data_IF_733998243178
#
_entry.id   IF_733998243178
#
_cell.length_a   1.000
_cell.length_b   1.000
_cell.length_c   1.000
_cell.angle_alpha   90.00
_cell.angle_beta   90.00
_cell.angle_gamma   90.00
#
_symmetry.space_group_name_H-M   'P 1'
#
loop_
_entity.id
_entity.type
_entity.pdbx_description
1 polymer ?
#
# COMPACT_ATOMS: atom_id res chain seq x y z
N UNK A 1 -2.73 8.40 16.16
CA UNK A 1 -3.59 7.89 17.12
C UNK A 1 -4.26 6.95 15.68
N UNK A 2 -4.05 7.17 14.62
CA UNK A 2 -4.78 6.25 13.89
C UNK A 2 -4.49 4.90 13.15
N UNK A 3 -3.44 5.08 13.38
CA UNK A 3 -2.67 3.23 13.14
C UNK A 3 -3.29 2.67 14.15
N UNK A 4 -3.81 2.92 15.37
CA UNK A 4 -3.96 1.32 15.77
C UNK A 4 -5.68 0.93 16.05
N UNK A 5 -6.42 2.18 15.22
CA UNK A 5 -7.74 1.75 15.18
C UNK A 5 -7.67 0.91 13.76
N UNK A 6 -6.86 1.33 12.75
CA UNK A 6 -7.31 0.35 11.26
C UNK A 6 -6.40 -1.22 11.89
N UNK A 7 -5.54 -1.20 12.88
CA UNK A 7 -4.92 -2.17 12.85
C UNK A 7 -6.48 -3.37 13.72
N UNK A 8 -6.59 -2.21 14.93
CA UNK A 8 -7.60 -3.25 15.57
C UNK A 8 -9.02 -3.42 13.95
N UNK A 9 -9.23 -2.85 13.72
CA UNK A 9 -10.22 -3.02 12.42
C UNK A 9 -9.79 -4.89 11.53
N UNK A 10 -8.75 -4.70 11.42
CA UNK A 10 -8.36 -5.54 10.17
C UNK A 10 -8.14 -6.85 11.21
N UNK A 11 -7.58 -6.62 12.16
CA UNK A 11 -7.15 -7.62 13.12
C UNK A 11 -9.04 -8.59 13.67
N UNK A 12 -9.88 -7.82 13.95
CA UNK A 12 -11.05 -7.58 13.85
C UNK A 12 -11.82 -8.90 12.74
N UNK A 13 -11.89 -8.60 11.59
CA UNK A 13 -12.14 -8.75 10.11
C UNK A 13 -11.33 -10.48 9.88
N UNK A 14 -9.83 -10.52 10.64
CA UNK A 14 -8.80 -11.45 10.26
C UNK A 14 -9.78 -12.60 11.64
N UNK A 15 -9.68 -11.99 12.59
CA UNK A 15 -10.38 -12.84 13.79
C UNK A 15 -11.97 -13.67 13.30
N UNK A 16 -12.63 -12.91 12.93
CA UNK A 16 -13.62 -13.55 12.01
C UNK A 16 -14.10 -14.08 10.82
N UNK A 17 -12.86 -14.03 9.81
CA UNK A 17 -12.60 -14.78 9.09
C UNK A 17 -12.52 -16.48 9.51
N UNK A 18 -11.20 -16.10 10.62
CA UNK A 18 -10.77 -17.34 11.23
C UNK A 18 -11.44 -18.14 11.86
N UNK A 19 -12.88 -17.79 12.67
CA UNK A 19 -13.60 -18.27 13.37
C UNK A 19 -14.81 -18.99 12.16
N UNK A 20 -15.44 -18.31 11.28
CA UNK A 20 -16.13 -18.87 9.92
C UNK A 20 -15.34 -20.29 9.26
N UNK A 21 -13.65 -19.77 9.05
CA UNK A 21 -13.29 -21.19 8.77
C UNK A 21 -13.43 -22.37 9.19
N UNK A 22 -12.83 -21.99 11.08
CA UNK A 22 -13.25 -22.83 12.01
C UNK A 22 -14.51 -23.57 11.94
N UNK A 23 -15.59 -23.24 12.45
CA UNK A 23 -16.97 -23.51 11.49
C UNK A 23 -17.23 -24.48 10.20
N UNK A 24 -16.62 -23.80 9.34
CA UNK A 24 -16.99 -24.47 8.07
C UNK A 24 -16.46 -26.02 8.38
N UNK A 25 -14.91 -25.87 8.70
CA UNK A 25 -14.52 -27.21 9.09
C UNK A 25 -14.65 -28.03 10.45
N UNK A 26 -15.46 -27.74 11.09
CA UNK A 26 -16.45 -27.81 11.98
C UNK A 26 -17.39 -28.95 11.29
N UNK A 27 -17.79 -28.48 10.72
CA UNK A 27 -19.35 -28.57 9.73
C UNK A 27 -19.11 -29.61 8.74
N UNK A 28 -17.69 -29.63 8.02
CA UNK A 28 -17.10 -30.49 6.86
C UNK A 28 -16.92 -32.27 7.88
N UNK A 29 -16.66 -31.81 9.24
CA UNK A 29 -16.26 -33.34 9.64
C UNK A 29 -17.11 -33.55 10.01
N UNK A 30 -18.36 -33.28 10.66
CA UNK A 30 -19.66 -33.81 10.61
C UNK A 30 -20.13 -34.95 9.36
N UNK A 31 -20.29 -33.83 8.38
CA UNK A 31 -20.75 -34.40 7.13
C UNK A 31 -20.10 -35.26 6.11
N UNK A 32 -18.92 -36.32 7.01
CA UNK A 32 -18.14 -36.90 7.01
C UNK A 32 -17.39 -36.98 5.32
N UNK A 33 -16.76 -35.42 5.16
CA UNK A 33 -16.35 -35.30 3.77
C UNK A 33 -14.76 -35.70 3.83
N UNK A 34 -14.51 -36.44 2.66
CA UNK A 34 -13.34 -36.98 2.46
C UNK A 34 -11.89 -35.96 2.90
N UNK A 35 -10.90 -36.15 3.73
CA UNK A 35 -9.81 -35.64 3.97
C UNK A 35 -9.51 -34.70 3.19
N UNK A 36 -9.08 -35.21 1.90
CA UNK A 36 -8.41 -34.74 0.43
C UNK A 36 -9.62 -33.57 0.18
N UNK A 37 -10.53 -33.13 0.10
CA UNK A 37 -11.38 -32.05 -0.13
C UNK A 37 -11.15 -31.05 1.38
N UNK A 38 -10.81 -31.38 2.73
CA UNK A 38 -10.95 -30.84 3.37
C UNK A 38 -9.14 -30.09 3.56
N UNK A 39 -8.43 -30.96 3.14
CA UNK A 39 -6.58 -30.07 3.30
C UNK A 39 -6.81 -29.21 1.36
N UNK A 40 -7.76 -29.64 0.69
CA UNK A 40 -7.78 -28.63 -0.16
C UNK A 40 -8.30 -27.34 -0.05
N UNK A 41 -9.45 -27.59 0.87
CA UNK A 41 -10.00 -25.98 1.00
C UNK A 41 -9.25 -25.49 2.31
N UNK A 42 -8.24 -25.85 3.09
CA UNK A 42 -7.83 -25.33 3.92
C UNK A 42 -5.82 -24.88 3.02
N UNK A 43 -5.91 -25.28 2.28
CA UNK A 43 -4.43 -24.69 1.03
C UNK A 43 -5.36 -23.30 0.31
N UNK A 44 -6.81 -23.65 0.05
CA UNK A 44 -7.23 -22.93 -0.92
C UNK A 44 -7.21 -21.41 -0.06
N UNK A 45 -7.77 -21.66 1.23
CA UNK A 45 -7.92 -20.56 2.13
C UNK A 45 -6.81 -20.14 2.84
N UNK A 46 -5.67 -20.45 2.96
CA UNK A 46 -4.13 -20.26 3.66
C UNK A 46 -3.72 -19.20 2.00
N UNK A 47 -3.97 -20.16 0.89
CA UNK A 47 -3.30 -19.08 -0.11
C UNK A 47 -4.27 -17.92 -0.34
N UNK A 48 -5.69 -17.89 -0.45
CA UNK A 48 -6.25 -16.31 -0.50
C UNK A 48 -5.70 -15.57 0.79
N UNK A 49 -5.37 -16.29 2.10
CA UNK A 49 -5.11 -15.23 3.06
C UNK A 49 -3.92 -14.97 2.52
N UNK A 50 -3.02 -15.34 2.74
CA UNK A 50 -1.64 -14.78 2.05
C UNK A 50 -1.83 -13.32 0.81
N UNK A 51 -2.42 -13.98 -0.07
CA UNK A 51 -2.88 -12.83 -1.18
C UNK A 51 -3.19 -11.87 -0.44
N UNK A 52 -4.48 -11.65 0.32
CA UNK A 52 -4.76 -10.45 1.01
C UNK A 52 -3.99 -9.82 1.90
N UNK A 53 -3.14 -10.47 2.73
CA UNK A 53 -1.90 -10.44 3.72
C UNK A 53 -0.79 -9.27 2.91
N UNK A 54 -0.43 -9.55 1.80
CA UNK A 54 0.34 -9.11 0.89
C UNK A 54 -0.23 -7.79 0.06
N UNK A 55 -1.63 -7.90 0.06
CA UNK A 55 -2.11 -7.02 -0.83
C UNK A 55 -2.37 -5.53 0.56
N UNK A 56 -2.51 -6.25 1.85
CA UNK A 56 -2.78 -5.26 2.90
C UNK A 56 -1.54 -4.76 3.67
N UNK A 57 -0.52 -5.56 3.21
CA UNK A 57 1.07 -4.75 3.86
C UNK A 57 2.03 -3.90 2.80
N UNK A 58 1.64 -4.13 1.77
CA UNK A 58 2.04 -3.07 0.56
C UNK A 58 2.01 -1.79 1.03
N UNK A 59 2.68 -1.42 1.36
CA UNK A 59 2.66 0.52 1.39
C UNK A 59 1.87 1.23 0.50
N UNK A 60 0.40 1.19 0.64
CA UNK A 60 -0.18 2.50 0.14
C UNK A 60 0.51 3.76 0.19
N UNK A 61 0.85 4.22 -1.01
CA UNK A 61 1.26 6.10 -0.85
C UNK A 61 0.00 6.66 -0.47
N UNK A 62 0.52 7.27 1.33
CA UNK A 62 -0.48 7.96 1.93
C UNK A 62 -0.95 9.39 1.40
N UNK A 63 -2.17 9.75 2.05
CA UNK A 63 -2.40 10.92 1.47
C UNK A 63 -1.87 12.04 1.63
N UNK A 64 -0.79 11.93 2.32
CA UNK A 64 -0.08 13.05 2.84
C UNK A 64 1.63 13.26 1.96
N UNK A 65 1.42 11.78 1.22
CA UNK A 65 2.73 11.46 0.42
C UNK A 65 2.34 12.25 -0.81
N UNK A 66 1.21 12.18 -1.76
CA UNK A 66 0.27 12.40 -2.55
C UNK A 66 0.18 14.15 -2.38
N UNK A 67 -0.51 14.81 -1.00
CA UNK A 67 -0.23 16.14 -1.45
C UNK A 67 0.91 16.32 -1.45
N UNK A 68 2.26 16.18 -0.83
CA UNK A 68 3.56 16.18 -1.26
C UNK A 68 3.86 16.22 -2.71
N UNK A 69 3.46 15.34 -3.23
CA UNK A 69 3.78 15.55 -4.96
C UNK A 69 2.85 16.15 -5.61
N UNK A 70 1.79 16.73 -5.05
CA UNK A 70 1.12 18.04 -5.86
C UNK A 70 1.41 19.14 -5.44
N UNK A 71 2.18 19.66 -4.15
CA UNK A 71 2.92 20.41 -3.49
C UNK A 71 4.06 21.01 -4.71
N UNK A 72 4.82 19.77 -4.66
CA UNK A 72 6.07 19.70 -5.68
C UNK A 72 5.98 20.04 -6.87
N UNK A 73 4.53 19.35 -7.91
CA UNK A 73 4.03 19.89 -8.96
C UNK A 73 3.93 21.37 -9.49
N UNK A 74 3.13 22.00 -8.37
CA UNK A 74 2.26 22.86 -8.55
C UNK A 74 2.75 23.74 -7.89
N UNK A 75 3.51 24.13 -6.85
CA UNK A 75 4.29 25.32 -6.48
C UNK A 75 5.61 25.26 -6.49
N UNK A 76 6.97 24.03 -7.16
CA UNK A 76 7.98 23.97 -6.83
C UNK A 76 8.13 24.10 -8.81
N UNK A 77 9.12 24.59 -8.61
CA UNK A 77 10.24 24.51 -10.20
C UNK A 77 11.20 23.36 -9.88
N UNK A 78 11.27 22.97 -11.00
CA UNK A 78 12.73 21.69 -11.14
C UNK A 78 13.86 22.60 -11.49
N UNK A 79 14.92 22.73 -10.47
CA UNK A 79 16.03 23.46 -10.91
C UNK A 79 17.11 22.66 -11.65
N UNK A 80 17.36 21.53 -10.84
CA UNK A 80 18.20 20.55 -11.51
C UNK A 80 17.36 18.79 -10.87
N UNK A 81 17.76 18.49 -12.03
CA UNK A 81 17.19 16.52 -12.31
C UNK A 81 18.72 15.90 -12.21
N UNK A 82 18.22 15.39 -11.17
CA UNK A 82 20.10 14.31 -10.37
C UNK A 82 20.54 13.52 -11.84
N UNK A 83 21.75 13.94 -11.88
CA UNK A 83 22.41 13.23 -13.11
C UNK A 83 23.43 11.91 -12.37
N UNK A 84 23.24 10.53 -12.92
CA UNK A 84 23.59 9.83 -11.94
C UNK A 84 25.44 9.71 -11.86
N UNK A 85 25.75 10.68 -11.87
CA UNK A 85 27.37 10.65 -11.72
C UNK A 85 28.17 11.11 -10.36
N UNK A 86 27.74 11.05 -9.11
CA UNK A 86 28.24 10.75 -7.77
C UNK A 86 27.51 9.76 -7.00
N UNK A 87 28.36 9.32 -6.10
CA UNK A 87 28.26 7.92 -5.31
C UNK A 87 27.52 8.46 -3.98
N UNK A 88 26.48 9.07 -4.32
CA UNK A 88 25.39 9.87 -3.56
C UNK A 88 23.84 9.12 -3.99
N UNK A 89 23.17 9.51 -2.94
CA UNK A 89 21.79 8.66 -3.02
C UNK A 89 21.22 10.04 -4.18
N UNK A 90 20.68 9.30 -5.24
CA UNK A 90 20.11 10.43 -6.39
C UNK A 90 18.83 11.54 -5.86
N UNK A 91 19.26 12.92 -5.35
CA UNK A 91 18.48 13.98 -4.95
C UNK A 91 17.82 14.78 -6.35
N UNK A 92 16.91 15.60 -6.55
CA UNK A 92 16.44 16.14 -7.15
C UNK A 92 16.52 17.88 -6.22
N UNK A 93 16.75 18.76 -7.02
CA UNK A 93 16.73 20.32 -6.24
C UNK A 93 15.10 20.91 -7.02
N UNK A 94 14.53 21.06 -6.24
CA UNK A 94 13.24 22.12 -6.18
C UNK A 94 13.69 22.85 -5.46
N UNK A 95 12.99 24.23 -6.26
CA UNK A 95 12.67 25.56 -5.35
C UNK A 95 11.52 26.36 -5.05
N UNK A 96 11.00 25.59 -4.40
CA UNK A 96 9.63 25.88 -3.81
C UNK A 96 9.58 27.90 -3.24
N UNK A 97 8.89 28.63 -3.64
CA UNK A 97 8.11 29.83 -3.19
C UNK A 97 9.57 30.52 -2.55
N UNK A 98 10.73 30.98 -3.69
CA UNK A 98 11.65 31.53 -3.36
C UNK A 98 13.34 30.31 -2.55
N UNK A 99 12.43 29.15 -1.91
CA UNK A 99 13.49 28.36 -0.83
C UNK A 99 13.82 27.07 -2.38
N UNK A 100 15.01 26.46 -1.62
CA UNK A 100 15.26 25.72 -2.08
C UNK A 100 15.28 24.48 -1.11
N UNK A 101 14.84 23.88 -1.50
CA UNK A 101 14.25 22.18 -1.36
C UNK A 101 15.60 20.84 -1.96
N UNK A 102 15.91 20.23 -0.94
CA UNK A 102 16.37 18.74 -1.92
C UNK A 102 15.74 17.48 -1.66
N UNK A 103 15.05 16.98 -2.54
CA UNK A 103 14.04 15.99 -2.39
C UNK A 103 15.17 14.86 -3.02
N UNK A 104 14.43 13.55 -2.19
CA UNK A 104 15.16 12.21 -2.98
C UNK A 104 14.02 12.05 -4.36
N UNK A 105 14.98 11.79 -5.32
CA UNK A 105 14.46 11.30 -6.36
C UNK A 105 13.28 10.46 -6.62
N UNK A 106 13.79 9.80 -5.92
CA UNK A 106 12.73 7.99 -6.29
C UNK A 106 11.05 8.71 -5.02
N UNK A 107 11.28 9.36 -3.89
CA UNK A 107 10.20 10.10 -3.30
C UNK A 107 9.53 10.81 -4.27
N UNK A 108 10.29 11.78 -4.83
CA UNK A 108 9.47 12.85 -5.94
C UNK A 108 9.14 12.26 -6.85
N UNK A 109 9.84 11.11 -7.71
CA UNK A 109 8.91 10.50 -9.04
C UNK A 109 7.57 10.04 -8.71
N UNK A 110 7.56 9.03 -7.40
CA UNK A 110 6.61 8.29 -6.52
C UNK A 110 5.96 9.01 -6.41
N UNK A 111 5.87 10.05 -5.79
CA UNK A 111 4.47 10.82 -5.06
C UNK A 111 4.12 11.77 -6.08
N UNK A 112 4.75 12.46 -7.57
CA UNK A 112 4.02 13.26 -8.38
C UNK A 112 3.34 12.71 -9.36
N UNK A 113 3.94 11.13 -9.46
CA UNK A 113 3.07 10.16 -10.77
C UNK A 113 1.88 9.33 -9.61
N UNK A 114 2.18 9.47 -8.25
CA UNK A 114 0.84 8.66 -7.72
C UNK A 114 -0.50 9.99 -7.33
N UNK A 115 -0.32 11.17 -7.45
CA UNK A 115 -0.43 12.45 -7.49
C UNK A 115 -1.49 12.97 -8.88
N UNK A 116 -0.60 12.39 -10.15
CA UNK A 116 -1.43 12.35 -11.07
C UNK A 116 -1.95 11.11 -11.84
N UNK A 117 -2.41 10.03 -11.47
CA UNK A 117 -2.30 8.94 -11.63
C UNK A 117 -3.93 9.02 -10.39
N UNK A 118 -3.98 9.65 -9.52
CA UNK A 118 -4.92 10.12 -8.71
C UNK A 118 -6.18 11.20 -9.47
N UNK A 119 -5.59 11.91 -9.71
CA UNK A 119 -5.78 13.25 -10.38
C UNK A 119 -6.34 12.85 -12.16
N UNK A 120 -6.16 12.27 -12.72
CA UNK A 120 -6.81 11.55 -13.61
C UNK A 120 -8.06 11.07 -13.52
N UNK A 121 -8.35 10.37 -12.45
CA UNK A 121 -9.21 9.65 -11.73
C UNK A 121 -10.37 10.52 -11.53
N UNK A 122 -10.33 12.25 -11.15
CA UNK A 122 -11.29 13.41 -11.02
C UNK A 122 -10.88 14.51 -11.88
N UNK A 123 -11.76 14.19 -13.33
CA UNK A 123 -11.61 15.19 -14.05
C UNK A 123 -12.68 16.20 -13.58
N UNK A 124 -12.51 17.49 -13.07
CA UNK A 124 -13.31 17.96 -12.75
C UNK A 124 -12.83 19.56 -13.50
#
# INVERSE_FOLDING_TARGET
MIYMSDVMIFGKVLLGIFLLLLLASYLFSKLNVPIAVLFTTWLSAAAAFALLVVLVLMPGIKSDEVALGKRWLEECTLVEKFERHTLREPTNRLQCHGVEEQVDASDYQTFTVAWLERGDRDPR
#
